data_IF_455306986351
#
_entry.id   IF_455306986351
#
_cell.length_a   1.000
_cell.length_b   1.000
_cell.length_c   1.000
_cell.angle_alpha   90.00
_cell.angle_beta   90.00
_cell.angle_gamma   90.00
#
_symmetry.space_group_name_H-M   'P 1'
#
loop_
_entity.id
_entity.type
_entity.pdbx_description
1 polymer ?
#
# COMPACT_ATOMS: atom_id res chain seq x y z
N UNK A 1 -35.95 -15.94 -15.73
CA UNK A 1 -36.07 -14.18 -16.09
C UNK A 1 -34.86 -13.58 -16.84
N UNK A 2 -35.25 -12.95 -17.91
CA UNK A 2 -34.60 -12.23 -18.64
C UNK A 2 -33.00 -11.35 -18.33
N UNK A 3 -32.10 -11.55 -18.66
CA UNK A 3 -30.62 -11.20 -17.89
C UNK A 3 -31.13 -9.67 -18.17
N UNK A 4 -31.35 -8.78 -17.18
CA UNK A 4 -30.81 -7.34 -16.86
C UNK A 4 -29.31 -6.83 -17.07
N UNK A 5 -28.75 -5.96 -18.04
CA UNK A 5 -27.98 -5.57 -18.14
C UNK A 5 -28.04 -3.73 -17.35
N UNK A 6 -27.20 -3.52 -16.60
CA UNK A 6 -27.30 -2.36 -15.79
C UNK A 6 -25.68 -1.55 -16.40
N UNK A 7 -25.64 -0.40 -16.91
CA UNK A 7 -24.22 0.27 -16.26
C UNK A 7 -23.99 1.13 -15.42
N UNK A 8 -23.08 0.23 -14.66
CA UNK A 8 -22.53 0.74 -13.38
C UNK A 8 -21.52 1.92 -13.18
N UNK A 9 -20.85 2.15 -14.20
CA UNK A 9 -20.00 3.40 -14.78
C UNK A 9 -21.23 4.92 -14.66
N UNK A 10 -22.43 4.75 -14.73
CA UNK A 10 -23.19 6.10 -15.25
C UNK A 10 -23.61 7.39 -14.24
N UNK A 11 -23.05 6.91 -12.85
CA UNK A 11 -23.00 8.10 -11.90
C UNK A 11 -21.66 8.36 -11.98
N UNK A 12 -20.41 7.95 -12.58
CA UNK A 12 -19.15 8.54 -12.62
C UNK A 12 -18.76 8.24 -14.35
N UNK A 13 -18.94 9.09 -14.86
CA UNK A 13 -18.85 8.55 -16.72
C UNK A 13 -17.63 9.51 -16.93
N UNK A 14 -16.59 10.06 -16.12
CA UNK A 14 -15.60 10.49 -16.74
C UNK A 14 -14.46 9.58 -15.68
N UNK A 15 -14.64 8.56 -14.90
CA UNK A 15 -13.59 7.97 -13.52
C UNK A 15 -12.88 7.02 -14.98
N UNK A 16 -13.71 6.22 -15.42
CA UNK A 16 -12.96 5.13 -16.80
C UNK A 16 -12.10 5.80 -17.90
N UNK A 17 -10.76 5.77 -18.10
CA UNK A 17 -10.76 5.73 -19.24
C UNK A 17 -10.94 4.96 -20.51
N UNK A 18 -11.15 5.69 -21.83
CA UNK A 18 -11.58 4.39 -22.70
C UNK A 18 -10.51 3.78 -23.25
N UNK A 19 -9.48 3.37 -22.78
CA UNK A 19 -8.54 2.47 -23.09
C UNK A 19 -8.02 1.60 -22.12
N UNK A 20 -9.03 0.96 -20.96
CA UNK A 20 -8.64 0.00 -19.93
C UNK A 20 -8.91 -1.37 -21.19
N UNK A 21 -7.65 -2.22 -20.66
CA UNK A 21 -7.66 -3.31 -21.15
C UNK A 21 -7.44 -4.15 -20.23
N UNK A 22 -7.14 -4.41 -19.26
CA UNK A 22 -7.09 -5.35 -17.95
C UNK A 22 -8.45 -5.48 -17.40
N UNK A 23 -9.07 -6.65 -16.88
CA UNK A 23 -10.28 -6.45 -16.35
C UNK A 23 -10.07 -7.75 -15.03
N UNK A 24 -10.26 -8.11 -14.15
CA UNK A 24 -10.03 -8.79 -13.14
C UNK A 24 -11.59 -8.82 -11.92
N UNK A 25 -12.27 -9.64 -11.77
CA UNK A 25 -13.33 -9.81 -10.72
C UNK A 25 -13.10 -11.15 -9.42
N UNK A 26 -13.51 -10.76 -8.29
CA UNK A 26 -13.60 -11.57 -7.06
C UNK A 26 -15.75 -11.26 -6.60
N UNK A 27 -15.45 -13.09 -7.17
CA UNK A 27 -17.38 -12.93 -6.44
C UNK A 27 -17.36 -12.58 -5.06
N UNK A 28 -16.40 -13.34 -4.34
CA UNK A 28 -16.30 -13.34 -2.89
C UNK A 28 -16.26 -11.97 -2.71
N UNK A 29 -15.52 -10.91 -2.98
CA UNK A 29 -15.19 -9.87 -2.53
C UNK A 29 -16.05 -9.06 -3.04
N UNK A 30 -17.35 -9.09 -3.95
CA UNK A 30 -18.12 -8.31 -4.17
C UNK A 30 -17.09 -7.16 -5.24
N UNK A 31 -15.61 -7.60 -5.98
CA UNK A 31 -15.15 -6.54 -6.14
C UNK A 31 -14.15 -6.53 -7.59
N UNK A 32 -14.72 -5.25 -8.62
CA UNK A 32 -14.09 -5.43 -10.41
C UNK A 32 -13.18 -4.62 -10.40
N UNK A 33 -11.89 -4.99 -11.09
CA UNK A 33 -10.97 -4.27 -11.18
C UNK A 33 -10.51 -4.17 -12.15
N UNK A 34 -10.27 -2.98 -12.69
CA UNK A 34 -9.61 -2.61 -14.59
C UNK A 34 -8.31 -2.05 -14.30
N UNK A 35 -7.46 -2.15 -14.67
CA UNK A 35 -6.51 -1.65 -14.81
C UNK A 35 -5.59 -1.03 -16.09
N UNK A 36 -5.63 0.05 -16.19
CA UNK A 36 -4.85 0.76 -17.01
C UNK A 36 -2.83 0.77 -17.16
N UNK A 37 -2.49 0.30 -17.56
CA UNK A 37 -0.85 -0.09 -17.64
C UNK A 37 -0.39 1.53 -18.36
N UNK A 38 0.19 2.57 -17.62
CA UNK A 38 1.35 3.28 -18.47
C UNK A 38 2.80 3.21 -18.34
N UNK A 39 3.62 3.83 -18.84
CA UNK A 39 5.06 3.59 -19.02
C UNK A 39 5.75 3.43 -17.93
N UNK A 40 5.47 4.03 -16.63
CA UNK A 40 6.28 3.81 -15.83
C UNK A 40 5.58 3.61 -14.35
N UNK A 41 4.08 3.96 -14.16
CA UNK A 41 2.97 3.54 -13.58
C UNK A 41 1.83 2.89 -13.79
N UNK A 42 0.83 2.42 -13.33
CA UNK A 42 -0.28 1.92 -13.44
C UNK A 42 -1.49 2.64 -12.68
N UNK A 43 -2.62 2.64 -13.22
CA UNK A 43 -4.05 2.87 -12.40
C UNK A 43 -4.66 1.50 -12.82
N UNK A 44 -5.35 1.77 -11.14
CA UNK A 44 -6.35 0.52 -11.15
C UNK A 44 -7.38 1.10 -10.07
N UNK A 45 -8.63 0.61 -11.31
CA UNK A 45 -10.34 1.34 -10.75
C UNK A 45 -10.83 0.46 -10.34
N UNK A 46 -11.27 0.62 -8.60
CA UNK A 46 -12.07 -0.79 -8.45
C UNK A 46 -13.43 -0.10 -8.29
N UNK A 47 -14.34 -1.18 -8.40
CA UNK A 47 -16.21 -1.03 -8.55
C UNK A 47 -15.98 -2.19 -7.10
N UNK A 48 -16.56 -1.61 -5.82
CA UNK A 48 -16.72 -2.47 -4.90
C UNK A 48 -18.43 -1.99 -4.66
N UNK A 49 -18.98 -3.50 -4.28
CA UNK A 49 -20.66 -3.21 -3.81
C UNK A 49 -20.80 -4.45 -2.92
N UNK A 50 -22.28 -4.06 -2.41
CA UNK A 50 -22.58 -5.32 -1.42
C UNK A 50 -24.37 -5.33 -2.07
N UNK A 51 -23.94 -6.38 -2.03
CA UNK A 51 -25.44 -7.40 -2.19
C UNK A 51 -26.51 -7.89 -1.02
N UNK A 52 -27.34 -7.77 -0.56
CA UNK A 52 -27.91 -8.06 0.12
C UNK A 52 -29.55 -9.03 -0.60
N UNK A 53 -29.16 -10.37 -0.99
CA UNK A 53 -30.17 -11.08 -1.40
C UNK A 53 -30.16 -10.82 -2.81
N UNK A 54 -30.96 -10.20 -3.35
CA UNK A 54 -31.26 -9.49 -5.30
C UNK A 54 -30.54 -8.41 -5.20
N UNK A 55 -30.79 -8.06 -4.43
CA UNK A 55 -30.48 -6.38 -4.58
C UNK A 55 -29.28 -5.83 -3.91
N UNK A 56 -28.45 -4.54 -4.96
CA UNK A 56 -27.61 -4.01 -4.43
C UNK A 56 -27.96 -3.06 -3.44
N UNK A 57 -26.99 -2.89 -2.20
CA UNK A 57 -27.64 -2.01 -1.20
C UNK A 57 -26.72 -1.21 -1.47
N UNK A 58 -25.29 -1.53 -1.34
CA UNK A 58 -24.14 -0.62 -1.38
C UNK A 58 -23.06 -0.43 -2.74
N UNK A 59 -22.28 0.47 -3.09
CA UNK A 59 -21.39 0.49 -4.30
C UNK A 59 -20.46 1.83 -4.25
N UNK A 60 -19.19 1.80 -4.27
CA UNK A 60 -18.70 2.53 -4.60
C UNK A 60 -17.33 2.00 -5.37
N UNK A 61 -17.35 3.26 -6.07
CA UNK A 61 -15.78 3.47 -6.67
C UNK A 61 -14.64 3.99 -6.17
N UNK A 62 -13.61 3.58 -6.47
CA UNK A 62 -11.98 4.02 -6.26
C UNK A 62 -11.19 3.25 -7.10
N UNK A 63 -9.97 4.73 -6.96
CA UNK A 63 -8.87 4.49 -7.85
C UNK A 63 -7.37 3.92 -6.85
N UNK A 64 -6.47 3.31 -7.23
CA UNK A 64 -5.39 3.36 -7.01
C UNK A 64 -4.17 3.58 -7.76
N UNK A 65 -3.14 4.14 -7.81
CA UNK A 65 -1.89 4.27 -8.46
C UNK A 65 -1.14 3.58 -7.72
N UNK A 66 -0.19 2.56 -8.51
CA UNK A 66 0.68 1.50 -8.55
C UNK A 66 2.00 2.08 -9.02
N UNK A 67 2.86 2.06 -8.78
CA UNK A 67 4.42 2.78 -9.05
C UNK A 67 5.03 1.79 -10.32
N UNK A 68 4.15 1.33 -10.74
CA UNK A 68 4.81 0.20 -12.02
C UNK A 68 3.65 -0.04 -12.93
N UNK A 69 4.32 -0.22 -13.88
CA UNK A 69 3.76 -0.67 -15.39
C UNK A 69 2.74 -2.05 -14.97
N UNK A 70 1.49 -2.63 -15.55
CA UNK A 70 1.41 -3.70 -14.86
C UNK A 70 0.88 -4.68 -16.20
N UNK A 71 1.63 -5.89 -16.73
CA UNK A 71 1.64 -6.83 -17.63
C UNK A 71 0.08 -7.26 -17.66
N UNK A 72 0.17 -8.00 -16.22
CA UNK A 72 -1.09 -8.63 -16.25
C UNK A 72 -1.63 -8.59 -14.84
N UNK A 73 -2.99 -9.03 -14.46
CA UNK A 73 -3.60 -8.69 -13.31
C UNK A 73 -4.59 -10.18 -13.26
N UNK A 74 -4.87 -10.60 -11.24
CA UNK A 74 -5.64 -11.68 -11.22
C UNK A 74 -6.30 -11.54 -9.90
N UNK A 75 -7.91 -11.88 -9.53
CA UNK A 75 -7.47 -11.97 -8.08
C UNK A 75 -7.94 -13.24 -7.75
N UNK A 76 -7.32 -13.74 -6.55
CA UNK A 76 -7.05 -15.38 -6.19
C UNK A 76 -7.58 -14.95 -4.61
N UNK A 77 -9.18 -15.43 -3.82
CA UNK A 77 -9.50 -15.45 -2.44
C UNK A 77 -9.36 -13.73 -2.26
N UNK A 78 -8.73 -13.34 -1.43
CA UNK A 78 -8.84 -11.94 -0.74
C UNK A 78 -7.65 -11.51 -1.18
N UNK A 79 -7.07 -11.64 -2.21
CA UNK A 79 -5.45 -11.20 -2.57
C UNK A 79 -6.12 -10.63 -4.00
N UNK A 80 -5.38 -9.26 -4.45
CA UNK A 80 -4.88 -9.15 -5.75
C UNK A 80 -3.80 -9.16 -6.31
N UNK A 81 -3.52 -9.86 -7.04
CA UNK A 81 -1.72 -9.99 -7.86
C UNK A 81 -1.78 -9.72 -9.12
N UNK A 82 -0.29 -8.39 -8.94
CA UNK A 82 -0.09 -7.88 -10.46
C UNK A 82 1.39 -8.57 -10.56
N UNK A 83 1.45 -8.81 -12.11
CA UNK A 83 3.06 -9.11 -12.44
C UNK A 83 2.95 -7.80 -13.43
N UNK A 84 4.24 -7.28 -12.77
CA UNK A 84 4.94 -5.99 -13.33
C UNK A 84 5.83 -5.72 -14.40
N UNK A 85 6.55 -5.06 -14.85
CA UNK A 85 7.72 -4.61 -16.29
C UNK A 85 8.82 -5.57 -15.69
N UNK A 86 8.46 -5.50 -14.34
CA UNK A 86 10.69 -6.23 -14.21
C UNK A 86 10.15 -7.79 -13.93
N UNK A 87 8.95 -8.26 -13.64
CA UNK A 87 8.44 -9.65 -14.04
C UNK A 87 8.58 -9.95 -12.73
N UNK A 88 8.07 -9.19 -11.90
CA UNK A 88 8.11 -9.60 -10.05
C UNK A 88 6.20 -9.94 -10.03
N UNK A 89 6.33 -11.08 -9.68
CA UNK A 89 4.31 -10.77 -9.25
C UNK A 89 4.10 -9.95 -7.76
N UNK A 90 3.30 -9.26 -7.56
CA UNK A 90 3.27 -8.28 -6.82
C UNK A 90 1.82 -8.81 -6.38
N UNK A 91 1.69 -8.48 -4.91
CA UNK A 91 0.80 -8.83 -4.17
C UNK A 91 -0.18 -7.81 -3.06
N UNK A 92 -1.59 -7.68 -3.53
CA UNK A 92 -1.95 -6.74 -2.31
C UNK A 92 -3.38 -7.42 -1.56
N UNK A 93 -3.38 -7.32 -0.26
CA UNK A 93 -4.39 -7.99 0.68
C UNK A 93 -5.53 -6.74 0.13
N UNK A 94 -7.08 -7.52 -0.16
CA UNK A 94 -8.24 -7.05 -0.34
C UNK A 94 -8.72 -6.28 1.12
N UNK A 95 -8.33 -7.28 1.85
CA UNK A 95 -9.00 -7.27 3.38
C UNK A 95 -8.13 -6.73 4.47
N UNK A 96 -8.26 -6.62 5.97
CA UNK A 96 -7.41 -6.08 6.63
C UNK A 96 -7.33 -7.71 7.14
N UNK A 97 -5.98 -8.08 7.78
CA UNK A 97 -5.50 -9.57 8.38
C UNK A 97 -4.94 -8.77 9.57
N UNK A 98 -4.67 -9.47 10.75
CA UNK A 98 -3.91 -9.89 11.80
C UNK A 98 -2.33 -9.41 11.49
N UNK A 99 -2.26 -9.35 10.08
CA UNK A 99 -0.18 -9.26 9.60
C UNK A 99 -0.10 -8.25 9.04
N UNK A 100 -1.21 -7.18 8.92
CA UNK A 100 -1.24 -5.63 8.84
C UNK A 100 -0.18 -4.82 9.67
N UNK A 101 0.69 -3.82 9.45
CA UNK A 101 1.33 -3.62 10.71
C UNK A 101 0.66 -2.68 11.25
N UNK A 102 0.67 -2.40 12.50
CA UNK A 102 -0.22 -1.82 14.06
C UNK A 102 0.22 -1.66 14.68
N UNK A 103 0.83 -0.61 15.96
CA UNK A 103 0.58 -0.77 17.18
C UNK A 103 -0.43 -0.40 18.17
N UNK A 104 0.12 -1.64 18.86
CA UNK A 104 -1.06 -1.91 20.32
C UNK A 104 -1.17 -1.06 21.08
N UNK A 105 -1.68 0.23 21.89
CA UNK A 105 -1.77 0.24 22.89
C UNK A 105 -2.95 0.72 23.28
N UNK A 106 -2.84 0.56 24.76
CA UNK A 106 -4.18 0.76 25.64
C UNK A 106 -5.36 -0.23 24.98
N UNK A 107 -4.89 -1.62 24.57
CA UNK A 107 -5.98 -2.84 24.03
C UNK A 107 -6.76 -1.84 22.31
N UNK A 108 -6.36 -1.08 22.15
CA UNK A 108 -6.45 -0.14 20.65
C UNK A 108 -5.53 -0.19 19.96
N UNK A 109 -5.78 -1.28 18.46
CA UNK A 109 -4.97 -1.42 17.81
C UNK A 109 -5.13 -0.11 16.58
N UNK A 110 -3.82 0.33 16.37
CA UNK A 110 -3.32 1.45 15.20
C UNK A 110 -3.19 0.92 14.26
N UNK A 111 -3.71 0.93 13.16
CA UNK A 111 -3.04 0.55 11.58
C UNK A 111 -2.27 1.47 10.81
N UNK A 112 -0.83 0.61 10.75
CA UNK A 112 0.03 1.28 10.40
C UNK A 112 -0.35 1.37 8.68
N UNK A 113 -0.97 2.71 7.82
CA UNK A 113 -1.10 3.13 6.50
C UNK A 113 -0.18 2.64 5.76
N UNK A 114 0.97 1.88 5.63
CA UNK A 114 2.53 1.33 5.13
C UNK A 114 2.57 0.57 3.95
N UNK A 115 2.53 0.42 3.19
CA UNK A 115 3.09 -0.70 1.98
C UNK A 115 3.96 -1.59 1.85
N UNK A 116 4.41 -2.53 1.30
CA UNK A 116 5.84 -3.30 1.32
C UNK A 116 6.92 -3.11 2.15
N UNK A 117 6.56 -3.04 4.02
CA UNK A 117 7.22 -2.39 4.80
C UNK A 117 8.11 -4.15 5.15
N UNK A 118 9.23 -3.32 6.21
CA UNK A 118 9.57 -4.40 6.90
C UNK A 118 10.04 -3.18 8.12
N UNK A 119 10.15 -4.29 9.40
CA UNK A 119 11.19 -3.90 10.79
C UNK A 119 12.76 -3.75 10.71
N UNK A 120 12.96 -2.61 11.54
CA UNK A 120 14.22 -2.41 11.65
C UNK A 120 14.50 -1.77 12.84
N UNK A 121 15.79 -2.06 13.69
CA UNK A 121 16.17 -2.12 14.98
C UNK A 121 17.40 -1.51 14.40
N UNK A 122 18.11 -1.19 15.84
CA UNK A 122 19.73 -1.09 15.97
C UNK A 122 20.26 0.40 15.53
N UNK A 123 19.52 1.22 15.70
CA UNK A 123 20.14 2.60 15.00
C UNK A 123 21.37 3.05 15.95
N UNK A 124 22.22 3.79 14.87
CA UNK A 124 23.63 4.58 15.76
C UNK A 124 23.37 5.58 15.55
N UNK A 125 23.45 6.62 16.95
CA UNK A 125 23.11 7.79 16.83
C UNK A 125 24.71 8.60 16.57
N UNK A 126 24.83 9.29 16.14
CA UNK A 126 26.15 10.06 16.25
C UNK A 126 25.94 11.81 16.37
N UNK A 127 25.49 11.84 17.97
CA UNK A 127 25.69 13.64 18.59
C UNK A 127 26.29 14.70 17.69
N UNK A 128 27.15 14.47 16.88
CA UNK A 128 28.06 15.56 15.92
C UNK A 128 26.95 16.20 14.97
N UNK A 129 26.82 14.99 14.01
CA UNK A 129 25.75 15.22 13.05
C UNK A 129 24.42 15.51 13.39
N UNK A 130 23.93 15.12 13.92
CA UNK A 130 22.39 14.75 15.10
C UNK A 130 22.12 13.88 13.83
N UNK A 131 22.83 12.64 13.56
CA UNK A 131 21.40 12.17 12.91
C UNK A 131 21.81 10.42 12.86
N UNK A 132 20.74 9.60 13.19
CA UNK A 132 21.17 7.94 13.46
C UNK A 132 20.85 7.37 12.27
N UNK A 133 21.80 6.86 11.73
CA UNK A 133 22.18 5.59 10.97
C UNK A 133 21.28 4.00 11.26
N UNK A 134 21.06 3.64 10.54
CA UNK A 134 20.36 2.41 10.21
C UNK A 134 21.17 1.86 9.15
N UNK A 135 21.64 0.31 9.50
CA UNK A 135 22.71 -0.42 8.42
C UNK A 135 22.46 -1.38 8.21
N UNK A 136 22.51 -1.72 7.17
CA UNK A 136 22.37 -3.35 6.58
C UNK A 136 21.09 -3.74 6.70
N UNK A 137 20.13 -2.73 6.18
CA UNK A 137 18.61 -3.23 5.87
C UNK A 137 18.59 -3.83 4.09
N UNK A 138 18.58 -5.34 4.48
CA UNK A 138 18.54 -5.76 3.12
C UNK A 138 17.31 -5.50 2.12
N UNK A 139 16.05 -5.59 2.74
CA UNK A 139 14.91 -4.74 1.99
C UNK A 139 15.19 -3.66 1.46
N UNK A 140 16.02 -2.75 1.65
CA UNK A 140 16.20 -1.30 0.70
C UNK A 140 16.70 -1.56 -0.56
N UNK A 141 17.36 -2.72 -0.72
CA UNK A 141 18.10 -3.34 -2.20
C UNK A 141 16.62 -3.75 -3.43
N UNK A 142 15.60 -4.14 -2.73
CA UNK A 142 14.26 -4.41 -3.49
C UNK A 142 13.76 -3.55 -3.86
N UNK A 143 13.65 -2.35 -2.96
CA UNK A 143 13.12 -1.10 -3.60
C UNK A 143 13.65 0.09 -4.27
N UNK A 144 12.35 0.42 -5.25
CA UNK A 144 12.75 0.44 -6.46
C UNK A 144 13.03 2.07 -6.88
N UNK A 145 12.57 2.61 -5.95
CA UNK A 145 12.97 4.29 -5.77
C UNK A 145 13.18 4.84 -4.05
N UNK A 146 14.01 4.75 -3.28
CA UNK A 146 14.25 4.35 -2.04
C UNK A 146 14.05 5.93 -1.51
N UNK A 147 14.19 7.02 -2.90
CA UNK A 147 13.96 8.74 -2.10
C UNK A 147 12.71 9.28 -1.96
N UNK A 148 11.67 8.10 -2.92
CA UNK A 148 10.43 8.68 -3.06
C UNK A 148 9.20 7.85 -1.86
N UNK A 149 8.30 8.30 -1.42
CA UNK A 149 7.57 7.97 -0.47
C UNK A 149 7.84 6.90 0.84
N UNK A 150 9.40 6.83 1.04
CA UNK A 150 9.59 5.72 2.10
C UNK A 150 9.14 6.73 3.63
N UNK A 151 8.57 6.04 4.32
CA UNK A 151 8.20 6.69 5.60
C UNK A 151 9.05 5.60 6.73
N UNK A 152 9.26 5.95 8.19
CA UNK A 152 9.70 5.44 8.87
C UNK A 152 8.71 5.74 10.31
N UNK A 153 8.09 4.75 10.67
CA UNK A 153 7.24 4.78 12.43
C UNK A 153 7.56 4.13 13.55
N UNK A 154 8.28 4.83 14.28
CA UNK A 154 8.36 3.68 15.94
C UNK A 154 7.55 3.36 16.30
N UNK A 155 7.62 1.55 15.90
CA UNK A 155 6.69 1.21 16.39
C UNK A 155 6.78 0.14 17.97
N UNK A 156 8.38 0.64 18.63
CA UNK A 156 8.25 0.23 19.87
C UNK A 156 7.21 0.81 20.57
N UNK A 157 6.21 -0.16 21.35
CA UNK A 157 5.52 0.33 22.30
C UNK A 157 5.65 1.00 23.46
N UNK A 158 7.38 0.35 23.92
CA UNK A 158 7.86 1.04 25.00
C UNK A 158 8.21 2.41 24.93
N UNK A 159 8.55 2.95 23.81
CA UNK A 159 9.16 4.22 24.10
C UNK A 159 8.48 4.91 23.95
N UNK A 160 8.85 6.36 25.06
CA UNK A 160 7.87 7.55 24.05
C UNK A 160 7.89 8.05 23.74
N UNK A 161 8.20 7.52 22.65
CA UNK A 161 8.22 8.51 21.09
C UNK A 161 6.92 7.27 20.00
N UNK A 162 6.77 5.90 20.69
CA UNK A 162 5.58 5.31 19.88
C UNK A 162 4.86 6.42 18.72
N UNK A 163 4.82 5.89 17.69
CA UNK A 163 3.93 6.34 16.46
C UNK A 163 4.84 7.52 16.27
N UNK A 164 5.74 7.90 16.59
CA UNK A 164 6.65 8.78 15.94
C UNK A 164 6.85 8.63 14.58
N UNK A 165 6.77 9.02 13.45
CA UNK A 165 7.39 9.07 12.16
C UNK A 165 8.52 10.24 11.51
N UNK A 166 9.05 9.68 10.92
CA UNK A 166 10.39 10.21 10.08
C UNK A 166 10.60 10.30 8.50
N UNK A 167 10.80 10.44 7.26
CA UNK A 167 10.96 10.66 6.36
C UNK A 167 12.48 10.21 6.69
N UNK A 168 13.16 9.02 5.99
CA UNK A 168 14.54 8.61 5.87
C UNK A 168 15.22 9.02 4.41
N UNK A 169 16.50 8.77 4.61
CA UNK A 169 17.49 9.60 3.53
C UNK A 169 18.19 8.39 3.40
N UNK A 170 17.82 7.91 2.53
CA UNK A 170 18.33 6.52 1.90
C UNK A 170 19.72 6.54 1.02
N UNK A 171 20.69 5.58 1.36
CA UNK A 171 21.68 5.38 0.59
C UNK A 171 22.38 3.96 0.30
N UNK A 172 21.88 3.24 -0.32
CA UNK A 172 22.28 1.93 -0.73
C UNK A 172 21.27 0.90 0.22
N UNK A 173 21.98 0.22 0.82
CA UNK A 173 21.19 -0.46 1.79
C UNK A 173 20.88 0.28 3.47
N UNK A 174 21.49 1.05 3.67
CA UNK A 174 21.69 2.01 4.84
C UNK A 174 20.68 3.11 4.91
N UNK A 175 20.26 3.71 5.84
CA UNK A 175 19.16 5.20 5.62
C UNK A 175 19.72 6.06 6.93
N UNK A 176 19.42 6.60 7.02
CA UNK A 176 19.98 7.65 7.82
C UNK A 176 18.32 8.92 8.88
N UNK A 177 18.07 9.05 9.88
CA UNK A 177 16.97 9.93 10.34
C UNK A 177 17.62 10.83 11.33
N UNK A 178 17.18 11.80 11.02
CA UNK A 178 17.51 13.50 12.00
C UNK A 178 17.16 13.16 13.26
N UNK A 179 17.99 13.36 13.94
CA UNK A 179 17.84 12.82 15.57
C UNK A 179 17.98 11.66 15.89
N UNK A 180 18.36 11.65 17.64
CA UNK A 180 18.64 10.20 18.12
C UNK A 180 16.84 9.47 18.28
N UNK A 181 17.44 8.75 17.52
CA UNK A 181 16.13 7.10 16.97
C UNK A 181 17.18 5.90 17.12
N UNK A 182 18.25 5.97 18.50
CA UNK A 182 18.66 4.37 18.65
C UNK A 182 17.56 4.22 19.99
N UNK A 183 17.59 2.77 19.87
CA UNK A 183 17.04 2.33 20.42
C UNK A 183 15.23 2.70 20.13
N UNK A 184 14.56 2.71 18.83
CA UNK A 184 13.94 2.52 18.39
C UNK A 184 13.79 1.21 17.41
N UNK A 185 12.16 1.03 17.74
CA UNK A 185 12.50 -0.45 16.40
C UNK A 185 11.52 0.23 15.62
N UNK A 186 12.00 0.17 14.21
CA UNK A 186 11.08 0.99 13.08
C UNK A 186 10.36 0.27 12.14
N UNK A 187 9.26 0.42 12.06
CA UNK A 187 8.49 -0.07 10.71
C UNK A 187 8.52 1.15 9.63
N UNK A 188 9.78 0.18 8.52
CA UNK A 188 9.74 1.34 6.97
C UNK A 188 9.06 0.89 6.08
N UNK A 189 8.10 1.52 5.42
CA UNK A 189 6.92 1.38 4.11
C UNK A 189 7.07 2.54 3.62
N UNK A 190 6.34 2.04 2.11
CA UNK A 190 5.60 2.98 1.57
C UNK A 190 4.34 3.91 2.30
N UNK A 191 4.70 5.02 1.89
CA UNK A 191 3.55 5.66 2.24
C UNK A 191 2.84 5.88 0.70
N UNK A 192 1.25 5.78 0.96
CA UNK A 192 0.58 6.01 -0.48
C UNK A 192 -0.87 7.47 -0.57
N UNK A 193 -0.71 7.90 -0.92
CA UNK A 193 -1.45 9.11 -0.83
C UNK A 193 -3.05 8.67 -0.96
N UNK A 194 -3.94 9.03 0.06
CA UNK A 194 -5.53 9.00 -0.19
C UNK A 194 -6.19 9.99 0.05
N UNK A 195 -6.73 9.56 -1.21
CA UNK A 195 -7.53 11.18 -1.50
C UNK A 195 -8.89 10.86 -1.18
N UNK A 196 -9.90 11.42 -0.32
CA UNK A 196 -11.60 11.57 -0.25
C UNK A 196 -11.80 12.72 -1.15
N UNK A 197 -12.61 12.83 -2.06
CA UNK A 197 -13.28 13.44 -2.56
C UNK A 197 -14.55 13.08 -2.49
#
# INVERSE_FOLDING_TARGET
>A
GQPSVVEVSKIVPTLLPKDINLLTNSRENSIILFAKSGSTDSLVYGYKYLNVGDKRQQAAWFKWKLNKPILYHFIIDDEYYYLDDNYYLQKIRLVQTTEDPSIVQDNVDFLLHVDNHTTVSGGSFNSTTNLTTFSGVSWLSTVSSPNHDLVVIDTNTNSARVGRYGKPTVTGTSFTLPGNWSGATLTIGYIYPYEVK
#
